data_IF_587992916857
#
_entry.id   IF_587992916857
#
_cell.length_a   1.000
_cell.length_b   1.000
_cell.length_c   1.000
_cell.angle_alpha   90.00
_cell.angle_beta   90.00
_cell.angle_gamma   90.00
#
_symmetry.space_group_name_H-M   'P 1'
#
loop_
_entity.id
_entity.type
_entity.pdbx_description
1 polymer ?
#
# COMPACT_ATOMS: atom_id res chain seq x y z
N UNK A 1 22.63 -12.32 15.59
CA UNK A 1 22.12 -12.19 16.95
C UNK A 1 22.51 -12.99 17.78
N UNK A 2 22.62 -14.41 17.37
CA UNK A 2 22.64 -16.04 18.11
C UNK A 2 24.19 -15.70 19.00
N UNK A 3 25.07 -15.25 18.17
CA UNK A 3 26.65 -15.33 18.98
C UNK A 3 26.55 -14.43 20.01
N UNK A 4 25.82 -13.08 19.85
CA UNK A 4 25.79 -12.03 21.32
C UNK A 4 25.10 -12.77 22.37
N UNK A 5 23.90 -13.31 21.94
CA UNK A 5 22.89 -13.84 22.78
C UNK A 5 24.11 -15.29 23.71
N UNK A 6 24.76 -15.83 23.14
CA UNK A 6 25.97 -17.05 23.41
C UNK A 6 27.01 -16.41 24.49
N UNK A 7 27.28 -15.36 23.83
CA UNK A 7 28.13 -14.92 24.40
C UNK A 7 27.96 -14.40 25.61
N UNK A 8 26.75 -13.80 26.08
CA UNK A 8 26.39 -12.77 27.13
C UNK A 8 25.97 -14.19 28.15
N UNK A 9 25.41 -15.26 27.56
CA UNK A 9 25.19 -16.68 28.40
C UNK A 9 26.28 -16.98 29.10
N UNK A 10 27.68 -16.98 28.25
CA UNK A 10 28.92 -17.60 28.77
C UNK A 10 29.51 -16.73 30.09
N UNK A 11 28.75 -15.15 29.80
CA UNK A 11 29.21 -14.10 31.04
C UNK A 11 28.51 -14.31 32.19
N UNK A 12 27.59 -15.15 32.26
CA UNK A 12 26.75 -15.24 33.32
C UNK A 12 25.53 -14.88 33.36
N UNK A 13 25.42 -14.45 32.39
CA UNK A 13 23.42 -13.47 32.14
C UNK A 13 22.52 -14.33 31.87
N UNK A 14 21.23 -13.98 32.48
CA UNK A 14 19.97 -14.72 31.92
C UNK A 14 19.64 -13.97 30.25
N UNK A 15 19.90 -14.38 29.30
CA UNK A 15 19.93 -14.02 27.89
C UNK A 15 18.95 -14.77 27.07
N UNK A 16 17.11 -14.42 27.40
CA UNK A 16 16.64 -15.55 26.95
C UNK A 16 16.56 -15.04 24.86
N UNK A 17 16.32 -15.48 24.35
CA UNK A 17 16.06 -15.03 22.81
C UNK A 17 14.98 -15.94 22.36
N UNK A 18 14.10 -14.84 21.76
CA UNK A 18 12.66 -15.40 21.06
C UNK A 18 12.70 -15.79 20.08
N UNK A 19 12.06 -16.63 19.48
CA UNK A 19 11.99 -17.21 18.25
C UNK A 19 10.42 -16.41 17.74
N UNK A 20 10.34 -15.43 16.98
CA UNK A 20 8.97 -15.03 16.15
C UNK A 20 8.68 -15.08 14.72
N UNK A 21 7.58 -15.69 14.08
CA UNK A 21 7.09 -15.17 12.45
C UNK A 21 6.20 -14.29 12.38
N UNK A 22 6.68 -13.70 11.24
CA UNK A 22 5.43 -12.84 10.61
C UNK A 22 4.47 -13.67 10.00
N UNK A 23 3.31 -13.05 9.81
CA UNK A 23 2.33 -13.51 8.60
C UNK A 23 2.80 -12.98 7.25
N UNK A 24 3.74 -12.13 7.07
CA UNK A 24 3.85 -11.51 5.59
C UNK A 24 2.34 -11.15 5.25
N UNK A 25 1.44 -11.51 5.67
CA UNK A 25 0.39 -10.96 4.83
C UNK A 25 -0.01 -10.80 3.27
N UNK A 26 0.28 -9.81 2.26
CA UNK A 26 0.04 -9.89 0.64
C UNK A 26 1.21 -10.47 0.34
N UNK A 27 2.06 -10.71 0.82
CA UNK A 27 3.56 -11.76 0.25
C UNK A 27 3.32 -13.21 0.05
N UNK A 28 2.39 -13.99 1.76
CA UNK A 28 2.04 -14.83 1.70
C UNK A 28 0.75 -15.21 0.69
N UNK A 29 -0.27 -14.28 0.80
CA UNK A 29 -1.20 -14.70 0.03
C UNK A 29 -0.87 -14.81 -1.33
N UNK A 30 -0.15 -13.99 -2.04
CA UNK A 30 0.33 -14.19 -3.47
C UNK A 30 0.82 -15.49 -3.88
N UNK A 31 1.79 -16.29 -3.06
CA UNK A 31 2.19 -17.32 -3.46
C UNK A 31 1.56 -18.41 -3.06
N UNK A 32 0.11 -18.48 -2.33
CA UNK A 32 -0.50 -19.15 -2.22
C UNK A 32 -1.49 -18.95 -3.85
N UNK A 33 -1.98 -18.34 -4.13
CA UNK A 33 -2.06 -17.64 -4.98
C UNK A 33 -1.61 -18.04 -6.63
N UNK A 34 -0.21 -18.02 -6.48
CA UNK A 34 0.24 -18.85 -7.73
C UNK A 34 0.20 -20.23 -7.23
N UNK A 35 0.73 -20.95 -5.94
CA UNK A 35 0.17 -22.37 -6.10
C UNK A 35 -1.20 -23.00 -6.80
N UNK A 36 -2.35 -21.92 -6.37
CA UNK A 36 -3.46 -22.26 -6.68
C UNK A 36 -3.40 -22.80 -8.32
N UNK A 37 -2.95 -21.25 -8.49
CA UNK A 37 -3.25 -20.69 -10.53
C UNK A 37 -2.46 -22.39 -11.23
N UNK A 38 -1.04 -22.90 -10.41
CA UNK A 38 -0.87 -23.76 -11.12
C UNK A 38 -1.57 -25.03 -11.12
N UNK A 39 -3.00 -24.93 -10.31
CA UNK A 39 -4.00 -26.04 -10.79
C UNK A 39 -5.24 -25.96 -11.02
N UNK A 40 -5.01 -24.55 -11.57
CA UNK A 40 -6.21 -24.09 -12.33
C UNK A 40 -7.44 -22.90 -11.56
N UNK A 41 -6.65 -22.71 -10.21
CA UNK A 41 -7.83 -22.74 -9.24
C UNK A 41 -7.92 -21.08 -8.72
N UNK A 42 -9.07 -20.37 -9.01
CA UNK A 42 -8.77 -18.62 -8.78
C UNK A 42 -9.04 -18.32 -7.13
N UNK A 43 -8.70 -17.53 -6.46
CA UNK A 43 -9.11 -17.10 -5.40
C UNK A 43 -10.75 -16.63 -5.83
N UNK A 44 -11.38 -16.27 -6.61
CA UNK A 44 -12.89 -16.12 -7.11
C UNK A 44 -13.35 -17.15 -6.37
N UNK A 45 -12.95 -18.82 -7.11
CA UNK A 45 -13.53 -19.93 -7.20
C UNK A 45 -14.13 -20.74 -5.69
N UNK A 46 -12.84 -20.40 -5.28
CA UNK A 46 -12.63 -20.67 -3.74
C UNK A 46 -13.86 -19.96 -2.73
N UNK A 47 -13.22 -18.21 -3.13
CA UNK A 47 -13.95 -17.28 -2.29
C UNK A 47 -13.18 -17.43 -0.72
N UNK A 48 -13.36 -16.21 0.54
CA UNK A 48 -12.87 -16.28 1.11
C UNK A 48 -12.48 -16.94 2.14
N UNK A 49 -13.28 -17.85 2.35
CA UNK A 49 -12.87 -18.49 3.62
C UNK A 49 -12.06 -19.95 3.67
N UNK A 50 -12.00 -20.34 2.20
CA UNK A 50 -11.31 -21.85 1.84
C UNK A 50 -9.99 -21.19 1.50
N UNK A 51 -9.99 -19.69 0.90
CA UNK A 51 -8.94 -19.11 0.73
C UNK A 51 -7.63 -18.76 2.19
N UNK A 52 -8.86 -18.20 3.01
CA UNK A 52 -8.16 -18.19 4.06
C UNK A 52 -7.54 -19.50 4.81
N UNK A 53 -8.48 -20.65 4.51
CA UNK A 53 -7.79 -22.42 5.04
C UNK A 53 -7.02 -22.25 4.04
N UNK A 54 -6.47 -22.34 3.11
CA UNK A 54 -5.32 -22.43 2.45
C UNK A 54 -3.63 -21.76 2.41
N UNK A 55 -4.82 -20.22 3.33
CA UNK A 55 -2.85 -19.62 3.92
C UNK A 55 -2.43 -19.56 4.94
N UNK A 56 -3.50 -20.92 5.84
CA UNK A 56 -3.36 -21.22 6.92
C UNK A 56 -2.43 -22.93 6.93
N UNK A 57 -3.00 -23.52 5.94
CA UNK A 57 -2.15 -24.65 5.60
C UNK A 57 -0.50 -24.44 4.89
N UNK A 58 -0.37 -23.65 4.21
CA UNK A 58 0.52 -22.89 3.62
C UNK A 58 1.44 -22.25 4.92
N UNK A 59 0.71 -21.57 5.86
CA UNK A 59 1.35 -21.40 6.88
C UNK A 59 2.06 -22.32 7.68
N UNK A 60 1.79 -23.27 8.33
CA UNK A 60 1.80 -24.24 9.04
C UNK A 60 3.10 -24.76 8.18
N UNK A 61 3.15 -25.42 6.98
CA UNK A 61 3.71 -26.11 6.29
C UNK A 61 5.60 -24.90 6.44
N UNK A 62 5.24 -23.75 5.85
CA UNK A 62 6.59 -22.90 5.58
C UNK A 62 7.09 -22.92 7.09
N UNK A 63 6.30 -22.54 8.43
CA UNK A 63 7.07 -22.25 9.94
C UNK A 63 7.47 -23.87 10.22
N UNK A 64 7.12 -24.96 9.85
CA UNK A 64 7.91 -26.12 9.89
C UNK A 64 9.38 -26.44 9.19
N UNK A 65 9.41 -25.86 8.11
CA UNK A 65 10.59 -25.49 6.95
C UNK A 65 11.10 -24.85 7.91
N UNK A 66 10.84 -23.65 8.25
CA UNK A 66 11.55 -22.27 8.57
C UNK A 66 12.31 -22.59 10.73
N UNK A 67 11.54 -23.56 11.01
CA UNK A 67 11.87 -24.14 12.22
C UNK A 67 13.11 -25.14 12.28
N UNK A 68 12.75 -25.87 11.04
CA UNK A 68 14.14 -27.40 11.18
C UNK A 68 15.24 -26.19 10.33
N UNK A 69 15.25 -24.95 9.69
CA UNK A 69 16.48 -24.38 8.79
C UNK A 69 17.39 -24.02 10.23
N UNK A 70 16.51 -23.28 11.21
CA UNK A 70 16.67 -22.71 12.28
C UNK A 70 17.43 -23.19 13.45
N UNK A 71 16.99 -24.88 13.57
CA UNK A 71 17.48 -25.89 14.08
C UNK A 71 18.75 -26.45 13.69
N UNK A 72 19.03 -26.17 12.24
CA UNK A 72 20.17 -27.14 11.65
C UNK A 72 20.77 -25.68 11.46
N UNK A 73 21.19 -24.35 11.88
CA UNK A 73 21.82 -23.62 11.97
C UNK A 73 22.50 -23.38 13.57
N UNK A 74 21.71 -24.58 14.44
CA UNK A 74 22.01 -24.41 15.94
C UNK A 74 21.74 -22.88 16.37
N UNK A 75 20.90 -22.66 16.00
CA UNK A 75 20.27 -21.16 16.87
C UNK A 75 19.57 -21.16 18.24
N UNK A 76 20.55 -20.60 19.19
CA UNK A 76 19.84 -20.98 20.91
C UNK A 76 18.77 -20.38 20.89
N UNK A 77 17.67 -20.77 20.44
CA UNK A 77 16.75 -19.90 20.71
C UNK A 77 15.23 -20.86 21.26
N UNK A 78 14.96 -20.24 22.40
CA UNK A 78 13.85 -20.55 23.16
C UNK A 78 12.35 -20.91 22.55
N UNK A 79 12.56 -22.35 21.56
CA UNK A 79 11.22 -22.13 20.91
C UNK A 79 10.00 -22.57 21.77
N UNK A 80 9.92 -22.95 23.05
CA UNK A 80 9.04 -23.37 23.73
C UNK A 80 7.99 -21.76 24.11
N UNK A 81 8.58 -20.62 23.74
CA UNK A 81 7.88 -19.40 23.81
C UNK A 81 7.99 -18.53 22.41
N UNK A 82 7.92 -19.43 21.44
CA UNK A 82 7.56 -19.25 20.03
C UNK A 82 6.32 -18.31 20.26
N UNK A 83 6.77 -17.08 19.17
CA UNK A 83 4.99 -16.41 19.06
C UNK A 83 5.00 -16.06 17.20
N UNK A 84 3.56 -15.67 17.09
CA UNK A 84 3.17 -15.86 16.07
C UNK A 84 2.71 -14.11 15.75
N UNK A 85 2.65 -13.94 14.97
CA UNK A 85 2.10 -12.28 14.62
C UNK A 85 0.40 -11.80 14.90
N UNK A 86 -0.06 -13.32 13.95
CA UNK A 86 -1.49 -13.71 14.72
C UNK A 86 -1.53 -14.55 15.60
N UNK A 87 -1.25 -14.84 16.89
CA UNK A 87 -1.58 -15.82 17.75
C UNK A 87 -2.43 -14.94 18.73
N UNK A 88 -3.59 -15.34 19.27
CA UNK A 88 -4.40 -14.91 20.55
C UNK A 88 -4.04 -13.72 20.68
N UNK A 89 -2.81 -14.42 21.96
CA UNK A 89 -2.42 -12.90 22.38
C UNK A 89 -1.86 -11.45 21.85
N UNK A 90 -1.28 -12.17 20.84
CA UNK A 90 -1.06 -10.45 19.50
C UNK A 90 -1.89 -10.20 19.18
N UNK A 91 -2.51 -10.72 18.49
CA UNK A 91 -4.38 -10.38 18.41
C UNK A 91 -5.30 -9.61 18.96
N UNK A 92 -5.37 -9.65 20.55
CA UNK A 92 -5.78 -8.99 21.43
C UNK A 92 -4.75 -7.30 21.74
N UNK A 93 -3.75 -7.90 21.78
CA UNK A 93 -2.59 -6.65 22.04
C UNK A 93 -2.68 -5.93 20.86
N UNK A 94 -2.71 -6.11 19.65
CA UNK A 94 -3.03 -4.90 18.80
C UNK A 94 -4.40 -4.40 19.14
N UNK A 95 -5.47 -5.22 19.64
CA UNK A 95 -7.05 -4.49 19.35
C UNK A 95 -6.86 -3.70 20.44
N UNK A 96 -5.72 -3.65 21.52
CA UNK A 96 -6.03 -2.90 22.39
C UNK A 96 -5.40 -1.71 22.54
N UNK A 97 -4.47 -1.91 21.51
CA UNK A 97 -3.61 -0.67 20.72
C UNK A 97 -4.29 0.12 20.27
N UNK A 98 -5.21 -0.52 19.21
CA UNK A 98 -5.52 -0.01 18.14
C UNK A 98 -6.70 1.08 18.98
N UNK A 99 -7.65 0.71 20.08
CA UNK A 99 -8.79 1.23 20.61
C UNK A 99 -8.10 2.31 21.54
N UNK A 100 -6.99 1.87 22.30
CA UNK A 100 -6.42 3.05 22.73
C UNK A 100 -5.66 4.47 22.10
N UNK A 101 -5.40 4.25 20.71
CA UNK A 101 -5.07 5.05 19.86
C UNK A 101 -6.21 5.68 19.41
N UNK A 102 -7.39 4.93 19.25
CA UNK A 102 -8.65 5.88 18.96
C UNK A 102 -8.89 6.50 19.53
N UNK A 103 -9.16 5.96 21.12
CA UNK A 103 -9.17 7.06 22.02
C UNK A 103 -8.75 8.23 22.72
N UNK A 104 -7.53 8.06 22.21
CA UNK A 104 -6.76 9.70 22.12
C UNK A 104 -6.60 10.38 20.78
N UNK A 105 -7.39 9.76 20.01
CA UNK A 105 -8.09 11.03 18.46
C UNK A 105 -6.82 10.80 17.93
N UNK A 106 -6.21 9.55 17.89
CA UNK A 106 -4.65 9.53 16.90
C UNK A 106 -5.13 8.85 16.01
N UNK A 107 -6.07 8.11 15.88
CA UNK A 107 -6.40 7.34 14.33
C UNK A 107 -7.49 7.55 14.45
N UNK A 108 -8.30 8.06 12.63
CA UNK A 108 -9.44 8.61 12.55
C UNK A 108 -9.49 7.76 11.36
N UNK A 109 -10.81 7.38 10.73
CA UNK A 109 -11.28 7.67 9.30
C UNK A 109 -10.71 9.02 8.59
N UNK A 110 -10.79 8.70 7.19
CA UNK A 110 -10.33 9.76 6.23
C UNK A 110 -9.99 8.77 4.64
N UNK A 111 -10.31 10.36 4.10
CA UNK A 111 -9.54 9.39 2.64
C UNK A 111 -8.41 10.52 1.75
N UNK A 112 -7.74 9.46 1.39
CA UNK A 112 -6.14 9.85 0.80
C UNK A 112 -5.93 9.51 -0.44
N UNK A 113 -5.23 9.78 -1.02
CA UNK A 113 -4.66 8.84 -2.42
C UNK A 113 -3.42 7.92 -1.80
N UNK A 114 -4.12 6.65 -2.42
CA UNK A 114 -2.83 5.30 -2.34
C UNK A 114 -2.71 5.00 -3.78
N UNK A 115 -1.49 4.03 -3.35
CA UNK A 115 -0.97 3.27 -4.46
C UNK A 115 -2.02 1.56 -4.81
N UNK A 116 -2.57 2.13 -5.60
CA UNK A 116 -3.23 0.42 -6.09
C UNK A 116 -3.15 -0.28 -7.08
N UNK A 117 -2.96 -1.51 -6.71
CA UNK A 117 -2.50 -2.70 -7.84
C UNK A 117 -4.12 -2.73 -8.39
N UNK A 118 -4.29 -2.81 -10.10
CA UNK A 118 -5.43 -2.80 -10.23
C UNK A 118 -5.50 -4.42 -10.93
N UNK A 119 -4.76 -5.41 -10.84
CA UNK A 119 -4.65 -6.69 -11.03
C UNK A 119 -4.79 -7.42 -9.62
N UNK A 120 -4.31 -7.07 -8.90
CA UNK A 120 -4.15 -7.97 -7.68
C UNK A 120 -5.74 -7.27 -6.58
N UNK A 121 -5.95 -5.91 -7.29
CA UNK A 121 -7.07 -5.33 -6.46
C UNK A 121 -6.85 -5.02 -5.32
N UNK A 122 -5.46 -3.96 -4.72
CA UNK A 122 -5.30 -3.85 -3.55
C UNK A 122 -4.56 -2.74 -3.24
N UNK A 123 -4.59 -2.46 -2.32
CA UNK A 123 -3.26 -1.04 -1.88
C UNK A 123 -1.90 -1.88 -2.01
N UNK A 124 -1.13 -0.99 -2.26
CA UNK A 124 0.21 -1.19 -1.81
C UNK A 124 0.84 0.15 -1.38
N UNK A 125 2.05 -0.35 0.02
CA UNK A 125 2.28 0.41 0.43
C UNK A 125 3.73 1.08 -0.26
N UNK A 126 4.49 2.16 0.08
CA UNK A 126 5.08 2.94 -0.63
C UNK A 126 6.35 2.05 -0.73
N UNK A 127 6.74 0.71 -0.09
CA UNK A 127 7.98 0.40 -0.77
C UNK A 127 8.10 -0.62 -1.57
N UNK A 128 6.77 -0.99 -1.89
CA UNK A 128 6.69 -2.36 -3.25
C UNK A 128 6.14 -1.33 -4.08
N UNK A 129 6.25 -0.57 -4.02
CA UNK A 129 5.96 0.55 -5.94
C UNK A 129 7.54 0.91 -6.14
N UNK A 130 7.91 0.42 -7.44
CA UNK A 130 8.50 0.55 -8.34
C UNK A 130 8.46 1.91 -9.53
N UNK A 131 9.32 2.89 -9.35
CA UNK A 131 9.28 3.83 -10.46
C UNK A 131 10.05 3.31 -11.71
N UNK A 132 9.61 3.42 -12.28
CA UNK A 132 10.35 3.30 -14.03
C UNK A 132 10.28 4.33 -15.12
N UNK A 133 11.26 4.81 -15.78
CA UNK A 133 11.03 6.01 -16.67
C UNK A 133 10.55 5.13 -17.64
N UNK A 134 9.46 5.75 -18.27
CA UNK A 134 8.87 5.04 -19.54
C UNK A 134 8.94 6.72 -20.83
N UNK A 135 8.81 6.15 -21.95
CA UNK A 135 8.48 7.53 -22.57
C UNK A 135 7.31 7.62 -23.01
N UNK A 136 6.87 8.90 -23.19
CA UNK A 136 5.61 9.46 -23.11
C UNK A 136 5.51 10.66 -23.98
N UNK A 137 4.19 11.15 -23.75
CA UNK A 137 3.77 12.61 -24.85
C UNK A 137 3.69 13.83 -23.61
N UNK A 138 3.64 14.55 -23.94
CA UNK A 138 3.36 16.09 -23.37
C UNK A 138 2.23 16.13 -24.32
N UNK A 139 0.57 16.47 -23.70
CA UNK A 139 -0.08 16.81 -24.61
C UNK A 139 -0.88 18.14 -24.03
N UNK A 140 -1.16 19.06 -25.00
CA UNK A 140 -1.34 20.78 -24.92
C UNK A 140 -2.73 21.07 -25.59
N UNK A 141 -3.80 21.40 -24.32
CA UNK A 141 -4.92 21.62 -24.68
C UNK A 141 -5.41 22.91 -24.72
N UNK A 142 -6.23 23.55 -25.29
CA UNK A 142 -6.67 25.12 -25.35
C UNK A 142 -8.40 25.33 -24.55
N UNK A 143 -8.18 26.01 -23.71
CA UNK A 143 -9.45 26.50 -22.43
C UNK A 143 -9.94 27.58 -23.14
N UNK A 144 -10.65 27.68 -23.93
CA UNK A 144 -11.14 28.85 -24.15
C UNK A 144 -11.72 30.28 -22.64
N UNK A 145 -11.17 30.93 -22.59
CA UNK A 145 -11.70 31.69 -21.47
C UNK A 145 -13.10 32.20 -21.85
N UNK A 146 -14.50 32.39 -21.21
CA UNK A 146 -15.47 32.55 -21.22
C UNK A 146 -15.75 34.24 -21.44
N UNK A 147 -15.83 34.50 -22.09
CA UNK A 147 -16.45 35.65 -22.44
C UNK A 147 -14.93 36.85 -23.10
N UNK A 148 -14.00 36.13 -23.57
CA UNK A 148 -12.86 36.75 -24.63
C UNK A 148 -12.24 36.06 -25.59
N UNK A 149 -11.41 36.32 -25.97
CA UNK A 149 -11.07 35.69 -27.34
C UNK A 149 -9.83 34.77 -26.79
N UNK A 150 -9.12 35.12 -25.31
CA UNK A 150 -8.38 34.35 -24.71
C UNK A 150 -8.01 32.95 -24.42
N UNK A 151 -6.97 32.16 -24.69
CA UNK A 151 -7.19 31.10 -24.56
C UNK A 151 -5.85 30.21 -23.29
N UNK A 152 -6.47 29.79 -22.16
CA UNK A 152 -5.55 29.00 -21.44
C UNK A 152 -4.79 27.31 -22.08
N UNK A 153 -3.21 27.57 -22.19
CA UNK A 153 -3.12 26.53 -22.75
C UNK A 153 -2.85 25.58 -21.37
N UNK A 154 -3.37 24.41 -21.82
CA UNK A 154 -2.79 23.23 -20.25
C UNK A 154 -2.42 21.93 -21.04
N UNK A 155 -0.85 21.59 -20.41
CA UNK A 155 -0.09 20.54 -20.59
C UNK A 155 0.15 19.44 -19.51
N UNK A 156 -0.51 18.12 -20.29
CA UNK A 156 -0.17 17.15 -19.06
C UNK A 156 -0.19 15.93 -19.47
N UNK A 157 0.54 14.90 -19.21
CA UNK A 157 0.95 13.61 -19.53
C UNK A 157 -0.02 12.61 -19.47
N UNK A 158 -1.40 13.16 -19.63
CA UNK A 158 -2.91 11.98 -18.60
C UNK A 158 -3.42 12.96 -19.23
N UNK A 159 -3.88 12.49 -20.62
CA UNK A 159 -4.87 13.46 -21.20
C UNK A 159 -6.47 12.61 -21.01
N UNK A 160 -6.12 11.87 -20.96
CA UNK A 160 -7.78 10.69 -20.23
C UNK A 160 -8.24 11.80 -18.86
N UNK A 161 -7.58 12.29 -18.10
CA UNK A 161 -7.96 13.22 -16.87
C UNK A 161 -9.03 14.41 -17.39
N UNK A 162 -9.01 15.00 -18.21
CA UNK A 162 -9.66 15.99 -18.80
C UNK A 162 -10.88 16.16 -18.61
N UNK A 163 -11.55 14.30 -19.02
CA UNK A 163 -12.83 15.12 -18.85
C UNK A 163 -13.09 14.54 -17.27
N UNK A 164 -12.49 14.81 -16.30
CA UNK A 164 -13.33 14.91 -15.05
C UNK A 164 -12.25 16.50 -14.10
N UNK A 165 -11.93 17.07 -15.07
CA UNK A 165 -11.28 18.65 -14.54
C UNK A 165 -13.02 19.11 -13.95
N UNK A 166 -12.42 19.71 -12.28
CA UNK A 166 -13.71 20.64 -11.87
C UNK A 166 -13.11 21.96 -11.97
N UNK A 167 -11.75 22.37 -12.03
CA UNK A 167 -11.04 23.57 -11.74
C UNK A 167 -9.96 23.95 -12.36
N UNK A 168 -9.52 25.05 -12.92
CA UNK A 168 -8.19 25.24 -13.23
C UNK A 168 -7.61 26.66 -12.62
N UNK A 169 -6.61 25.91 -11.69
CA UNK A 169 -5.60 26.76 -10.66
C UNK A 169 -4.54 27.81 -11.56
N UNK A 170 -4.45 28.78 -10.94
CA UNK A 170 -3.35 29.38 -11.23
C UNK A 170 -2.22 29.93 -10.11
N UNK A 171 -1.67 30.34 -10.00
CA UNK A 171 -0.37 30.93 -8.76
C UNK A 171 -0.93 32.31 -8.93
N UNK A 172 -1.16 33.00 -7.52
CA UNK A 172 -2.05 33.86 -7.60
C UNK A 172 -1.01 35.41 -7.68
N UNK A 173 0.01 35.30 -7.85
CA UNK A 173 1.13 36.28 -8.15
C UNK A 173 1.90 35.90 -9.73
N UNK A 174 1.29 35.01 -10.53
CA UNK A 174 1.73 34.94 -11.53
C UNK A 174 1.05 36.25 -12.98
N UNK A 175 1.40 37.18 -12.89
CA UNK A 175 1.03 38.26 -14.13
C UNK A 175 0.74 37.48 -15.40
N UNK A 176 0.93 36.59 -15.61
CA UNK A 176 0.09 36.22 -16.87
C UNK A 176 -0.87 35.36 -16.60
N UNK A 177 -1.53 34.97 -15.75
CA UNK A 177 -2.65 34.60 -15.31
C UNK A 177 -3.63 35.16 -14.28
N UNK A 178 -2.96 36.01 -13.89
CA UNK A 178 -4.06 36.84 -13.01
C UNK A 178 -5.22 37.36 -12.76
N UNK A 179 -5.07 37.81 -14.11
CA UNK A 179 -6.14 38.34 -14.68
C UNK A 179 -7.30 37.34 -15.14
N UNK A 180 -7.23 36.77 -15.12
CA UNK A 180 -8.23 35.65 -15.50
C UNK A 180 -9.23 34.92 -13.87
N UNK A 181 -8.21 34.89 -12.71
CA UNK A 181 -8.75 34.60 -11.15
C UNK A 181 -10.32 35.17 -11.44
N UNK A 182 -11.26 34.38 -10.97
CA UNK A 182 -12.86 34.62 -10.90
C UNK A 182 -13.64 34.34 -12.59
N UNK A 183 -12.85 34.37 -13.29
CA UNK A 183 -13.52 33.70 -14.57
C UNK A 183 -13.64 32.44 -14.92
N UNK A 184 -14.24 31.98 -15.86
CA UNK A 184 -14.39 30.64 -16.34
C UNK A 184 -13.96 29.87 -17.72
N UNK A 185 -13.45 28.86 -17.77
CA UNK A 185 -12.87 28.36 -19.28
C UNK A 185 -13.43 27.31 -19.58
N UNK A 186 -13.77 27.01 -20.67
CA UNK A 186 -14.81 25.78 -21.21
C UNK A 186 -13.57 24.49 -21.67
N UNK A 187 -13.50 23.26 -20.88
CA UNK A 187 -13.78 22.18 -21.25
C UNK A 187 -13.30 21.56 -22.46
N UNK A 188 -12.06 21.79 -23.24
CA UNK A 188 -12.06 21.31 -24.94
C UNK A 188 -13.05 19.66 -24.62
N UNK A 189 -12.99 18.73 -23.65
CA UNK A 189 -13.49 17.54 -23.84
C UNK A 189 -14.81 17.53 -23.73
N UNK A 190 -15.46 18.18 -22.81
CA UNK A 190 -17.24 17.76 -22.36
C UNK A 190 -18.16 19.50 -22.76
N UNK A 191 -17.23 20.62 -23.10
CA UNK A 191 -18.11 21.60 -23.03
C UNK A 191 -18.69 22.27 -21.83
N UNK A 192 -17.78 21.83 -20.07
CA UNK A 192 -18.16 22.50 -18.89
C UNK A 192 -17.44 23.63 -19.32
N UNK A 193 -18.27 24.54 -18.57
CA UNK A 193 -17.73 25.12 -17.97
C UNK A 193 -16.92 25.56 -16.12
N UNK A 194 -15.91 25.40 -16.57
CA UNK A 194 -14.39 25.35 -15.27
C UNK A 194 -14.06 27.41 -14.83
N UNK A 195 -14.53 27.08 -13.30
CA UNK A 195 -14.20 28.47 -12.68
C UNK A 195 -12.50 27.83 -13.14
N UNK A 196 -12.10 29.65 -12.68
CA UNK A 196 -10.24 29.95 -12.61
C UNK A 196 -10.08 29.87 -11.17
N UNK A 197 -9.25 29.87 -10.60
CA UNK A 197 -8.77 30.03 -8.86
C UNK A 197 -7.44 30.29 -8.94
#
# INVERSE_FOLDING_TARGET
QDMIIRYKRMQGYEALWLPGMDHAGLATQAKVEARLREQGISRYDLGREKLVDKIWEWKEEYADIIRAQWAKLGLSLDYSKERFTFDEGLSDAVREVFVRLYEKGLIYQGEKIINWDPVQRTALSNIEVYHEDIEGHMYYFNYHIVGSDDILVIATTRPETMFADQAIFVHPDDERYKKYVGMKAINPANGDELPIM
#
